data_IF_044773546180
#
_entry.id   IF_044773546180
#
_cell.length_a   1.000
_cell.length_b   1.000
_cell.length_c   1.000
_cell.angle_alpha   90.00
_cell.angle_beta   90.00
_cell.angle_gamma   90.00
#
_symmetry.space_group_name_H-M   'P 1'
#
loop_
_entity.id
_entity.type
_entity.pdbx_description
1 polymer ?
#
# COMPACT_ATOMS: atom_id res chain seq x y z
N UNK A 1 -5.06 -0.90 3.29
CA UNK A 1 -4.16 -1.83 4.09
C UNK A 1 -3.34 -2.64 3.25
N UNK A 2 -2.60 -3.88 4.14
CA UNK A 2 -1.44 -4.67 3.90
C UNK A 2 -2.24 -5.73 2.97
N UNK A 3 -1.89 -5.76 1.84
CA UNK A 3 -2.57 -7.28 1.27
C UNK A 3 -1.69 -7.99 0.37
N UNK A 4 -0.71 -7.41 -0.49
CA UNK A 4 0.47 -7.99 -0.74
C UNK A 4 1.71 -7.55 0.26
N UNK A 5 3.19 -8.54 0.07
CA UNK A 5 4.00 -8.13 1.26
C UNK A 5 5.35 -8.90 0.43
N UNK A 6 6.09 -7.84 -0.23
CA UNK A 6 7.34 -8.83 -0.18
C UNK A 6 8.48 -7.76 0.43
N UNK A 7 9.74 -8.32 0.32
CA UNK A 7 10.78 -7.97 1.39
C UNK A 7 12.43 -8.73 0.77
N UNK A 8 12.95 -7.60 1.03
CA UNK A 8 14.69 -8.01 0.61
C UNK A 8 15.81 -7.25 1.45
N UNK A 9 17.15 -7.26 1.15
CA UNK A 9 18.16 -6.79 2.00
C UNK A 9 18.02 -5.33 1.64
N UNK A 10 18.44 -4.48 2.97
CA UNK A 10 18.10 -2.88 3.49
C UNK A 10 18.62 -1.93 2.14
N UNK A 11 19.63 -2.99 1.27
CA UNK A 11 20.86 -2.49 0.08
C UNK A 11 19.84 -2.36 -1.28
N UNK A 12 18.74 -3.19 -1.13
CA UNK A 12 17.58 -2.99 -2.75
C UNK A 12 17.34 -1.80 -2.57
N UNK A 13 17.08 -1.18 -3.11
CA UNK A 13 15.75 -0.30 -4.02
C UNK A 13 14.24 -0.60 -3.95
N UNK A 14 13.77 -0.18 -2.75
CA UNK A 14 12.27 -0.42 -2.58
C UNK A 14 11.40 -0.71 -3.88
N UNK A 15 11.37 0.34 -4.96
CA UNK A 15 10.70 0.06 -6.70
C UNK A 15 10.87 -1.20 -7.14
N UNK A 16 12.46 -1.64 -6.85
CA UNK A 16 12.53 -3.46 -7.30
C UNK A 16 11.69 -4.11 -6.38
N UNK A 17 11.38 -4.11 -5.42
CA UNK A 17 10.47 -4.92 -4.93
C UNK A 17 8.68 -4.79 -5.22
N UNK A 18 8.54 -3.52 -5.62
CA UNK A 18 7.19 -3.18 -6.22
C UNK A 18 6.29 -4.29 -6.54
N UNK A 19 6.92 -4.93 -8.08
CA UNK A 19 6.24 -5.98 -8.66
C UNK A 19 6.56 -7.07 -7.63
N UNK A 20 7.07 -7.99 -6.73
CA UNK A 20 7.03 -8.71 -6.26
C UNK A 20 5.80 -8.77 -5.13
N UNK A 21 5.94 -7.64 -4.54
CA UNK A 21 4.66 -7.28 -3.97
C UNK A 21 3.14 -7.38 -4.56
N UNK A 22 3.22 -6.55 -5.75
CA UNK A 22 1.63 -6.80 -6.26
C UNK A 22 1.63 -8.50 -6.25
N UNK A 23 2.51 -9.20 -7.10
CA UNK A 23 2.71 -10.20 -7.48
C UNK A 23 2.00 -11.45 -5.87
N UNK A 24 2.81 -11.10 -4.96
CA UNK A 24 2.21 -11.38 -3.78
C UNK A 24 0.73 -11.01 -3.26
N UNK A 25 -0.23 -10.46 -3.73
CA UNK A 25 -1.37 -10.63 -3.56
C UNK A 25 -2.20 -11.92 -3.16
N UNK A 26 -2.82 -12.26 -2.27
CA UNK A 26 -3.29 -13.57 -2.25
C UNK A 26 -4.52 -13.77 -2.93
N UNK A 27 -5.40 -12.44 -2.89
CA UNK A 27 -6.68 -12.22 -3.29
C UNK A 27 -6.81 -11.84 -4.27
N UNK A 28 -7.97 -12.43 -5.48
CA UNK A 28 -8.57 -12.37 -6.72
C UNK A 28 -9.16 -10.42 -6.44
N UNK A 29 -8.57 -9.35 -6.75
CA UNK A 29 -8.91 -7.92 -7.16
C UNK A 29 -10.10 -8.03 -7.96
N UNK A 30 -11.18 -7.33 -7.56
CA UNK A 30 -12.19 -7.35 -8.42
C UNK A 30 -11.67 -5.85 -9.59
N UNK A 31 -12.68 -6.36 -10.80
CA UNK A 31 -12.13 -5.59 -11.88
C UNK A 31 -12.28 -3.78 -11.91
N UNK A 32 -10.74 -2.93 -12.36
CA UNK A 32 -11.35 -1.61 -11.80
C UNK A 32 -12.39 -1.37 -13.25
N UNK A 33 -13.31 -0.46 -12.69
CA UNK A 33 -14.12 0.39 -13.52
C UNK A 33 -13.96 1.70 -13.41
N UNK A 34 -14.37 2.56 -14.87
CA UNK A 34 -14.60 4.29 -14.77
C UNK A 34 -15.31 4.64 -13.36
N UNK A 35 -16.14 4.13 -12.83
CA UNK A 35 -17.10 4.29 -12.09
C UNK A 35 -16.30 4.43 -10.37
N UNK A 36 -15.00 3.33 -10.54
CA UNK A 36 -14.60 2.31 -9.12
C UNK A 36 -13.44 2.28 -9.69
N UNK A 37 -12.13 2.97 -10.04
CA UNK A 37 -10.97 2.71 -10.44
C UNK A 37 -10.48 2.27 -8.92
N UNK A 38 -9.14 1.48 -9.04
CA UNK A 38 -8.33 1.02 -8.13
C UNK A 38 -6.98 1.96 -8.01
N UNK A 39 -6.75 2.84 -7.13
CA UNK A 39 -6.02 3.59 -6.62
C UNK A 39 -4.50 3.20 -5.72
N UNK A 40 -3.30 2.85 -6.36
CA UNK A 40 -2.21 2.62 -5.90
C UNK A 40 -1.20 4.15 -5.50
N UNK A 41 -1.17 4.14 -3.82
CA UNK A 41 -0.52 5.01 -3.15
C UNK A 41 0.85 4.78 -3.29
N UNK A 42 1.51 5.93 -4.18
CA UNK A 42 3.11 5.50 -3.48
C UNK A 42 3.74 6.50 -3.29
N UNK A 43 4.58 6.43 -2.19
CA UNK A 43 5.86 7.37 -2.05
C UNK A 43 6.61 8.12 -3.20
N UNK A 44 6.78 9.69 -2.74
CA UNK A 44 7.92 10.23 -4.32
C UNK A 44 9.36 9.38 -4.69
N UNK A 45 9.67 9.08 -3.41
CA UNK A 45 10.51 7.58 -4.21
C UNK A 45 10.55 6.88 -5.41
N UNK A 46 9.11 6.59 -5.42
CA UNK A 46 8.20 5.69 -6.80
C UNK A 46 8.20 6.38 -8.11
N UNK A 47 8.87 7.68 -7.97
CA UNK A 47 8.10 8.79 -9.02
C UNK A 47 9.01 8.59 -10.44
N UNK A 48 8.87 7.03 -10.87
CA UNK A 48 9.60 6.94 -12.57
C UNK A 48 8.89 6.69 -13.30
N UNK A 49 9.09 6.57 -14.66
CA UNK A 49 8.72 5.90 -15.20
C UNK A 49 8.02 4.76 -15.87
N UNK A 50 9.14 3.84 -15.16
CA UNK A 50 8.98 2.23 -15.09
C UNK A 50 8.32 2.11 -14.42
N UNK A 51 8.32 2.23 -12.79
CA UNK A 51 6.90 2.38 -11.68
C UNK A 51 5.87 2.50 -12.33
N UNK A 52 5.63 3.73 -13.50
CA UNK A 52 3.88 3.97 -13.62
C UNK A 52 3.59 3.55 -14.54
N UNK A 53 4.90 2.74 -15.52
CA UNK A 53 4.36 1.66 -16.49
C UNK A 53 3.65 0.28 -15.68
N UNK A 54 4.63 -0.20 -15.10
CA UNK A 54 4.60 -1.19 -13.81
C UNK A 54 3.03 -0.96 -13.27
N UNK A 55 2.34 -0.05 -12.86
CA UNK A 55 1.49 -0.18 -11.76
C UNK A 55 -0.15 -0.18 -13.24
N UNK A 56 0.13 0.37 -14.34
CA UNK A 56 -0.66 0.54 -15.14
C UNK A 56 -0.80 -1.20 -15.52
N UNK A 57 0.19 -2.02 -15.74
CA UNK A 57 0.24 -3.57 -15.93
C UNK A 57 -0.60 -3.93 -15.41
N UNK A 58 -0.89 -3.64 -13.94
CA UNK A 58 -1.92 -3.62 -12.72
C UNK A 58 -2.66 -3.27 -13.07
N UNK A 59 -3.55 -3.13 -13.75
CA UNK A 59 -4.97 -1.91 -14.12
C UNK A 59 -5.00 -1.09 -12.47
N UNK A 60 -4.19 -0.56 -12.47
CA UNK A 60 -3.87 0.39 -11.35
C UNK A 60 -3.70 1.66 -11.47
N UNK A 61 -4.42 2.74 -11.14
CA UNK A 61 -3.79 4.10 -11.39
C UNK A 61 -2.61 4.76 -9.96
N UNK A 62 -2.04 4.94 -10.28
CA UNK A 62 -0.73 5.33 -9.36
C UNK A 62 -0.86 6.93 -9.09
N UNK A 63 -0.98 7.06 -7.63
CA UNK A 63 -0.67 8.40 -6.80
C UNK A 63 0.49 9.00 -6.50
N UNK A 64 0.94 9.37 -6.83
CA UNK A 64 2.87 9.38 -6.51
C UNK A 64 2.41 10.77 -7.11
N UNK A 65 2.89 11.71 -6.05
CA UNK A 65 3.16 13.12 -6.30
C UNK A 65 4.51 13.73 -6.25
N UNK A 66 5.04 14.28 -6.67
CA UNK A 66 6.40 14.93 -6.49
C UNK A 66 5.52 16.24 -5.50
N UNK A 67 6.89 17.29 -4.79
CA UNK A 67 6.41 18.29 -3.82
C UNK A 67 6.06 19.12 -4.46
N UNK A 68 6.12 19.81 -5.55
CA UNK A 68 5.55 20.91 -6.20
C UNK A 68 3.86 20.85 -6.92
N UNK A 69 3.68 19.45 -6.92
CA UNK A 69 2.57 19.33 -7.49
C UNK A 69 1.26 19.11 -6.56
N UNK A 70 1.76 18.75 -5.54
CA UNK A 70 0.54 18.64 -4.06
C UNK A 70 0.04 20.26 -3.90
N UNK A 71 1.22 20.93 -3.86
CA UNK A 71 0.60 22.23 -3.63
C UNK A 71 -0.39 22.71 -4.46
N UNK A 72 0.30 22.80 -5.62
CA UNK A 72 -0.43 23.11 -7.15
C UNK A 72 -1.91 22.47 -6.94
N UNK A 73 -2.26 21.09 -6.70
CA UNK A 73 -3.53 20.40 -6.59
C UNK A 73 -4.43 20.86 -5.48
N UNK A 74 -3.85 21.35 -4.43
CA UNK A 74 -3.93 22.08 -3.09
C UNK A 74 -4.82 23.38 -3.09
N UNK A 75 -3.71 23.93 -4.12
CA UNK A 75 -4.54 25.44 -4.84
C UNK A 75 -5.60 25.55 -5.62
N UNK A 76 -5.90 24.42 -6.95
CA UNK A 76 -6.48 24.18 -7.27
C UNK A 76 -8.27 23.67 -6.99
N UNK A 77 -7.83 22.83 -6.00
CA UNK A 77 -9.12 22.12 -5.55
C UNK A 77 -9.77 22.00 -4.17
N UNK A 78 -10.73 23.25 -3.47
CA UNK A 78 -10.78 22.85 -2.15
C UNK A 78 -11.27 21.61 -1.84
N UNK A 79 -10.35 21.38 -0.62
CA UNK A 79 -10.32 20.52 0.10
C UNK A 79 -9.74 18.99 -0.12
N UNK A 80 -9.08 19.48 -1.32
CA UNK A 80 -8.05 18.35 -1.82
C UNK A 80 -7.14 17.91 -0.55
N UNK A 81 -6.76 16.83 -0.28
CA UNK A 81 -5.99 16.40 0.47
C UNK A 81 -5.18 14.88 0.13
N UNK A 82 -3.90 15.18 -0.04
CA UNK A 82 -2.36 14.39 -0.73
C UNK A 82 -2.93 13.04 0.10
N UNK A 83 -2.98 12.11 -0.92
CA UNK A 83 -3.22 11.01 -0.13
C UNK A 83 -2.02 9.54 0.61
N UNK A 84 -1.05 10.38 0.76
CA UNK A 84 0.39 10.66 1.94
C UNK A 84 -0.11 9.78 3.10
N UNK A 85 -1.47 9.75 3.35
CA UNK A 85 -1.42 9.43 5.03
C UNK A 85 -1.91 7.98 4.98
N UNK A 86 -2.27 7.58 3.36
CA UNK A 86 -2.54 6.15 2.95
C UNK A 86 -1.36 5.02 3.36
N UNK A 87 0.03 5.40 3.20
CA UNK A 87 1.21 5.24 2.95
C UNK A 87 1.85 5.52 4.29
N UNK A 88 1.63 6.59 5.32
CA UNK A 88 1.65 6.62 6.67
C UNK A 88 1.28 6.00 7.23
N UNK A 89 -0.16 5.53 7.38
CA UNK A 89 -1.13 4.81 7.93
C UNK A 89 -0.88 3.12 7.99
N UNK A 90 -0.04 2.59 6.61
CA UNK A 90 0.07 1.41 6.78
C UNK A 90 1.45 0.83 7.11
N UNK A 91 2.26 1.23 7.39
CA UNK A 91 3.68 1.67 8.15
C UNK A 91 3.15 1.88 10.09
N UNK A 92 2.12 2.53 10.44
CA UNK A 92 1.79 2.62 11.70
C UNK A 92 1.14 1.69 12.15
N UNK A 93 0.15 1.13 11.00
CA UNK A 93 -0.20 -0.81 11.66
C UNK A 93 0.79 -1.30 11.35
N UNK A 94 1.79 -1.59 11.01
CA UNK A 94 2.66 -2.61 10.70
C UNK A 94 3.36 -2.44 12.13
N UNK A 95 4.19 -1.21 12.48
CA UNK A 95 4.51 -0.99 13.81
C UNK A 95 4.59 -1.05 15.01
N UNK A 96 2.70 -1.22 14.95
CA UNK A 96 2.40 -1.80 16.15
C UNK A 96 2.11 -3.49 16.28
N UNK A 97 2.65 -4.26 15.55
CA UNK A 97 3.45 -5.37 15.48
C UNK A 97 4.79 -5.44 16.05
N UNK A 98 4.90 -5.51 17.40
CA UNK A 98 6.10 -5.66 18.04
C UNK A 98 7.16 -6.88 17.72
N UNK A 99 6.44 -7.62 17.07
CA UNK A 99 7.37 -8.54 16.78
C UNK A 99 7.97 -9.25 15.52
N UNK A 100 7.79 -7.96 14.61
CA UNK A 100 8.14 -7.69 13.18
C UNK A 100 9.06 -5.65 13.54
N UNK A 101 8.99 -5.39 14.50
CA UNK A 101 9.66 -3.99 14.61
C UNK A 101 11.64 -4.40 14.73
N UNK A 102 11.68 -5.14 15.08
CA UNK A 102 13.16 -6.03 15.48
C UNK A 102 13.33 -7.41 14.71
N UNK A 103 14.45 -7.10 13.72
CA UNK A 103 14.10 -8.92 12.96
C UNK A 103 14.98 -9.61 13.87
N UNK A 104 14.49 -10.50 14.69
CA UNK A 104 14.95 -11.52 15.76
C UNK A 104 15.11 -13.14 14.73
N UNK A 105 14.71 -13.02 13.49
CA UNK A 105 14.46 -14.25 12.70
C UNK A 105 16.12 -14.36 11.82
N UNK A 106 16.29 -15.03 12.34
CA UNK A 106 17.95 -15.73 11.26
C UNK A 106 17.51 -16.05 9.70
N UNK A 107 16.40 -16.84 9.80
CA UNK A 107 16.16 -16.77 8.25
C UNK A 107 14.94 -15.97 7.44
N UNK A 108 15.30 -15.85 6.57
CA UNK A 108 14.17 -14.84 5.98
C UNK A 108 12.82 -15.51 5.74
N UNK A 109 12.69 -16.79 5.51
CA UNK A 109 11.14 -16.90 5.40
C UNK A 109 10.32 -17.05 6.83
N UNK A 110 11.35 -17.40 7.90
CA UNK A 110 10.40 -17.08 9.03
C UNK A 110 10.00 -15.35 9.46
N UNK A 111 11.04 -14.59 9.04
CA UNK A 111 10.42 -13.27 8.78
C UNK A 111 9.63 -12.82 7.82
N UNK A 112 9.25 -13.29 6.76
CA UNK A 112 8.15 -13.23 6.25
C UNK A 112 7.17 -13.61 6.60
N UNK A 113 7.24 -14.86 6.85
CA UNK A 113 5.71 -15.57 7.95
C UNK A 113 5.37 -14.46 8.61
N UNK A 114 5.97 -13.62 9.43
CA UNK A 114 5.63 -13.41 10.45
C UNK A 114 5.13 -11.87 9.91
N UNK A 115 5.58 -11.02 9.00
CA UNK A 115 5.05 -9.88 8.00
C UNK A 115 3.97 -9.84 7.56
N UNK A 116 3.91 -11.82 6.60
CA UNK A 116 2.38 -12.14 6.09
C UNK A 116 1.50 -12.18 7.36
N UNK A 117 1.59 -13.00 8.51
CA UNK A 117 0.77 -12.76 9.91
C UNK A 117 0.24 -11.67 10.14
N UNK A 118 1.10 -10.60 10.43
CA UNK A 118 0.95 -9.24 10.93
C UNK A 118 0.09 -8.14 9.67
N UNK A 119 0.48 -8.79 8.46
CA UNK A 119 -0.49 -8.09 7.41
C UNK A 119 -2.05 -8.73 7.36
N UNK A 120 -2.19 -10.10 7.59
CA UNK A 120 -3.47 -10.99 7.42
C UNK A 120 -3.96 -10.41 8.75
N UNK A 121 -3.71 -10.22 9.85
CA UNK A 121 -4.67 -9.68 11.22
C UNK A 121 -4.77 -8.39 10.94
N UNK A 122 -3.98 -7.63 10.50
CA UNK A 122 -4.51 -6.31 10.21
C UNK A 122 -5.37 -5.95 8.78
N UNK A 123 -5.77 -7.14 7.80
CA UNK A 123 -6.45 -7.05 7.18
C UNK A 123 -7.46 -7.75 7.68
N UNK A 124 -7.76 -8.34 8.44
CA UNK A 124 -8.83 -9.27 9.42
C UNK A 124 -9.78 -8.20 10.42
N UNK A 125 -9.20 -7.57 10.87
CA UNK A 125 -9.17 -6.20 11.60
C UNK A 125 -10.16 -4.94 10.70
N UNK A 126 -9.35 -4.70 9.97
CA UNK A 126 -10.51 -3.75 9.29
C UNK A 126 -11.15 -4.40 8.20
N UNK A 127 -11.28 -5.55 7.87
CA UNK A 127 -12.48 -5.96 6.96
C UNK A 127 -13.52 -5.99 7.80
N UNK A 128 -13.13 -6.68 9.30
CA UNK A 128 -14.64 -6.85 10.28
C UNK A 128 -14.90 -5.85 10.95
N UNK A 129 -14.29 -4.91 11.28
CA UNK A 129 -14.81 -3.14 11.70
C UNK A 129 -15.99 -2.61 10.20
N UNK A 130 -15.44 -2.71 9.17
CA UNK A 130 -16.06 -2.27 8.51
C UNK A 130 -17.13 -2.98 7.79
N UNK A 131 -17.18 -4.76 8.18
CA UNK A 131 -18.62 -5.14 8.02
C UNK A 131 -19.52 -5.13 9.15
N UNK A 132 -19.12 -4.06 10.35
CA UNK A 132 -20.13 -4.05 11.52
C UNK A 132 -20.49 -2.40 11.57
N UNK A 133 -20.07 -1.85 10.76
CA UNK A 133 -20.65 -0.22 10.58
C UNK A 133 -22.09 -0.51 9.36
N UNK A 134 -23.13 0.24 9.87
CA UNK A 134 -24.45 0.06 9.13
C UNK A 134 -24.16 1.11 8.26
N UNK A 135 -24.46 0.67 7.37
CA UNK A 135 -24.75 1.05 5.82
C UNK A 135 -25.16 2.98 5.72
N UNK A 136 -24.50 3.16 5.81
CA UNK A 136 -24.58 4.66 5.74
C UNK A 136 -25.19 5.00 4.64
N UNK A 137 -26.85 5.50 4.58
CA UNK A 137 -27.59 5.83 3.27
C UNK A 137 -26.80 6.79 2.25
N UNK A 138 -26.36 7.06 1.23
CA UNK A 138 -26.07 7.65 0.05
C UNK A 138 -27.24 8.71 0.27
#
# INVERSE_FOLDING_TARGET
MPVGIDHDGANRNDHKLLKGTLDSIPIQRPQPTEQAPQGLCLDKAYDNHEVRELVGEYDLTPHIRARGEEIADKARTPGWRARRWVVEACHSWLNRNRAILIRWSKKDNNHLALLQLASGLIAFKKAHAAALKPAQPR
#
